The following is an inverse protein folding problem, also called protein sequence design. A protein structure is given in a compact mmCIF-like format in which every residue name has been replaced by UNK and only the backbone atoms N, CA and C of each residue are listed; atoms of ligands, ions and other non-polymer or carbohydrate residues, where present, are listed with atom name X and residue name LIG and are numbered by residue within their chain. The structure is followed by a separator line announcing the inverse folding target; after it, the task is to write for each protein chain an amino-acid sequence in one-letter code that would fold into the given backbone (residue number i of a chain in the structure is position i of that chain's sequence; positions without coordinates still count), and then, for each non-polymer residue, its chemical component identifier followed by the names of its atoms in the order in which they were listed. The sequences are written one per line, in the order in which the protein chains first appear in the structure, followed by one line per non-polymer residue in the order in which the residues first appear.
data_IF_260071260370
#
_entry.id   IF_260071260370
#
_cell.length_a   1.000
_cell.length_b   1.000
_cell.length_c   1.000
_cell.angle_alpha   90.00
_cell.angle_beta   90.00
_cell.angle_gamma   90.00
#
_symmetry.space_group_name_H-M   'P 1'
#
loop_
_entity.id
_entity.type
_entity.pdbx_description
1 polymer ?
#
# COMPACT_ATOMS: atom_id res chain seq x y z
N UNK A 1 7.49 -16.55 14.54
CA UNK A 1 8.05 -15.94 14.82
C UNK A 1 7.95 -15.48 12.84
N UNK A 2 7.89 -15.97 11.91
CA UNK A 2 8.03 -15.43 10.46
C UNK A 2 6.55 -14.52 10.18
N UNK A 3 5.71 -15.03 10.86
CA UNK A 3 4.21 -14.44 10.27
C UNK A 3 4.10 -13.00 10.81
N UNK A 4 4.71 -12.65 12.18
CA UNK A 4 5.75 -11.55 13.15
C UNK A 4 5.98 -10.32 12.09
N UNK A 5 6.91 -10.80 11.73
CA UNK A 5 7.95 -10.08 11.28
C UNK A 5 7.28 -9.99 9.32
N UNK A 6 6.63 -10.37 8.79
CA UNK A 6 5.94 -10.54 7.75
C UNK A 6 4.88 -9.43 8.07
N UNK A 7 4.11 -9.37 8.65
CA UNK A 7 3.04 -8.36 9.40
C UNK A 7 3.74 -7.00 9.10
N UNK A 8 5.28 -7.24 10.40
CA UNK A 8 5.81 -5.79 10.67
C UNK A 8 6.42 -5.14 8.81
N UNK A 9 7.25 -5.94 8.08
CA UNK A 9 7.07 -5.37 6.47
C UNK A 9 6.26 -4.97 6.26
N UNK A 10 4.83 -5.46 6.10
CA UNK A 10 3.55 -5.05 5.76
C UNK A 10 3.14 -3.30 5.82
N UNK A 11 3.61 -3.09 7.41
CA UNK A 11 3.48 -1.44 7.77
C UNK A 11 4.71 -0.79 7.25
N UNK A 12 5.90 -1.25 7.19
CA UNK A 12 6.93 -0.72 6.07
C UNK A 12 6.93 -0.48 4.53
N UNK A 13 5.90 -1.56 3.94
CA UNK A 13 5.47 -0.86 2.44
C UNK A 13 4.58 -0.28 2.54
N UNK A 14 3.48 -0.37 3.30
CA UNK A 14 2.34 0.31 3.12
C UNK A 14 2.68 1.63 3.59
N UNK A 15 3.31 2.36 4.51
CA UNK A 15 4.02 4.04 5.04
C UNK A 15 4.82 4.38 3.45
N UNK A 16 5.64 3.04 2.33
CA UNK A 16 6.33 4.17 1.60
C UNK A 16 5.29 4.11 0.44
N UNK A 17 4.39 3.06 0.21
CA UNK A 17 3.70 4.10 -0.73
C UNK A 17 2.72 5.28 -0.28
N UNK A 18 2.24 5.13 0.66
CA UNK A 18 1.73 6.06 1.60
C UNK A 18 2.27 7.74 1.30
N UNK A 19 3.78 7.64 1.58
CA UNK A 19 4.78 8.97 1.46
C UNK A 19 4.94 9.25 -0.15
N UNK A 20 4.88 7.89 -0.91
CA UNK A 20 4.94 8.32 -1.89
C UNK A 20 4.00 9.02 -2.81
N UNK A 21 2.73 8.76 -2.45
CA UNK A 21 1.75 9.38 -2.57
C UNK A 21 1.41 10.67 -2.96
N UNK A 22 1.39 10.95 -1.25
CA UNK A 22 1.90 12.69 -0.82
C UNK A 22 2.80 13.48 -1.58
N UNK A 23 4.19 12.85 -1.61
CA UNK A 23 4.89 13.59 -2.59
C UNK A 23 4.31 13.97 -3.69
N UNK A 24 3.72 12.65 -4.94
CA UNK A 24 3.01 12.71 -6.27
C UNK A 24 1.95 14.04 -5.87
N UNK A 25 0.75 13.53 -5.25
CA UNK A 25 -0.15 15.09 -4.86
C UNK A 25 0.85 16.45 -4.13
N UNK A 26 1.40 16.44 -3.80
CA UNK A 26 2.24 17.63 -3.76
C UNK A 26 3.38 18.46 -4.99
N UNK A 27 3.51 17.46 -6.18
CA UNK A 27 3.70 17.66 -7.01
C UNK A 27 2.66 18.52 -7.94
N UNK A 28 1.10 17.40 -7.98
CA UNK A 28 0.23 17.99 -9.01
C UNK A 28 0.20 19.43 -8.06
N UNK A 29 -0.27 20.06 -7.31
CA UNK A 29 -0.48 21.21 -6.57
C UNK A 29 0.16 22.45 -7.06
N UNK A 30 0.00 23.34 -8.15
CA UNK A 30 0.57 24.15 -8.77
C UNK A 30 1.05 25.36 -7.14
N UNK A 31 0.36 25.34 -5.96
CA UNK A 31 0.74 26.19 -4.58
C UNK A 31 1.99 25.64 -4.10
N UNK A 32 2.30 24.46 -4.36
CA UNK A 32 3.11 23.42 -3.52
C UNK A 32 4.21 23.16 -4.15
N UNK A 33 3.64 22.84 -5.53
CA UNK A 33 5.24 22.87 -6.47
C UNK A 33 5.86 23.81 -7.50
N UNK A 34 5.11 24.62 -7.31
CA UNK A 34 5.43 26.16 -8.25
C UNK A 34 5.85 25.44 -9.71
N UNK A 35 4.82 24.88 -10.26
CA UNK A 35 4.90 23.42 -11.25
C UNK A 35 3.50 24.27 -12.09
N UNK A 36 3.25 24.37 -13.40
CA UNK A 36 1.81 23.62 -14.01
C UNK A 36 1.13 22.72 -13.20
N UNK A 37 -0.16 22.79 -13.32
CA UNK A 37 -1.54 22.18 -12.55
C UNK A 37 -1.00 20.78 -13.11
N UNK A 38 -1.09 19.84 -12.47
CA UNK A 38 -0.80 18.35 -12.91
C UNK A 38 -0.06 17.99 -14.07
N UNK A 39 1.00 19.17 -13.80
CA UNK A 39 2.60 18.63 -14.88
C UNK A 39 2.37 18.68 -16.14
N UNK A 40 1.27 19.64 -16.76
CA UNK A 40 1.20 19.52 -18.13
C UNK A 40 1.03 21.18 -18.71
N UNK A 41 1.61 21.54 -19.76
CA UNK A 41 1.27 22.70 -20.43
C UNK A 41 -0.48 22.70 -20.94
N UNK A 42 -0.84 23.85 -21.34
CA UNK A 42 -1.80 23.85 -21.81
C UNK A 42 -3.38 23.00 -21.25
N UNK A 43 -2.73 23.44 -19.63
CA UNK A 43 -4.22 22.33 -18.84
C UNK A 43 -5.45 22.79 -18.85
N UNK A 44 -6.20 23.54 -19.58
CA UNK A 44 -7.70 23.88 -19.84
C UNK A 44 -7.97 22.73 -20.94
N UNK A 45 -7.49 21.97 -21.28
CA UNK A 45 -7.50 21.31 -22.34
C UNK A 45 -7.14 19.36 -22.50
N UNK A 46 -5.84 19.78 -21.61
CA UNK A 46 -4.97 18.83 -21.03
C UNK A 46 -5.08 18.22 -19.70
N UNK A 47 -5.20 16.82 -19.31
CA UNK A 47 -5.68 16.77 -17.95
C UNK A 47 -4.17 16.20 -16.96
N UNK A 48 -2.95 16.11 -17.96
CA UNK A 48 -1.66 15.66 -17.52
C UNK A 48 -1.88 14.43 -16.54
N UNK A 49 -1.05 14.13 -15.22
CA UNK A 49 -1.05 13.60 -14.86
C UNK A 49 -2.02 13.46 -13.59
N UNK A 50 -3.02 13.95 -13.94
CA UNK A 50 -4.62 14.24 -12.93
C UNK A 50 -4.96 12.80 -12.31
N UNK A 51 -5.02 11.74 -13.19
CA UNK A 51 -5.98 10.29 -12.99
C UNK A 51 -4.38 9.62 -12.23
N UNK A 52 -2.97 9.75 -12.92
CA UNK A 52 -2.41 9.00 -12.28
C UNK A 52 -1.89 8.95 -11.10
N UNK A 53 -2.29 10.74 -10.60
CA UNK A 53 -2.55 10.14 -9.06
C UNK A 53 -3.90 9.85 -8.57
N UNK A 54 -4.96 9.78 -9.22
CA UNK A 54 -6.03 8.89 -8.63
C UNK A 54 -5.27 7.00 -8.30
N UNK A 55 -5.14 6.62 -9.71
CA UNK A 55 -4.44 5.51 -9.35
C UNK A 55 -3.59 5.66 -8.79
N UNK A 56 -2.45 6.22 -8.23
CA UNK A 56 -1.78 6.41 -7.23
C UNK A 56 -2.17 6.24 -5.98
N UNK A 57 -3.78 7.09 -5.34
CA UNK A 57 -4.12 7.47 -4.07
C UNK A 57 -4.72 5.61 -4.21
N UNK A 58 -5.72 5.29 -5.31
CA UNK A 58 -5.98 4.02 -4.73
C UNK A 58 -5.38 2.92 -4.72
N UNK A 59 -3.61 2.50 -4.93
CA UNK A 59 -3.23 1.77 -4.87
C UNK A 59 -2.64 2.06 -3.32
N UNK A 60 -2.25 3.06 -3.08
CA UNK A 60 -2.12 3.45 -1.45
C UNK A 60 -3.13 3.66 -0.40
N UNK A 61 -4.41 3.36 -0.97
CA UNK A 61 -5.27 3.16 0.03
C UNK A 61 -5.24 1.65 0.16
N UNK A 62 -5.44 0.21 -0.88
CA UNK A 62 -5.53 -0.63 -0.89
C UNK A 62 -4.39 -1.55 0.23
N UNK A 63 -3.69 -1.19 0.44
CA UNK A 63 -2.23 -1.55 0.85
C UNK A 63 -2.78 -0.86 2.36
N UNK A 64 -3.53 -0.44 2.71
CA UNK A 64 -3.93 -0.06 4.36
C UNK A 64 -5.17 -1.26 4.53
N UNK A 65 -5.57 -1.53 3.91
CA UNK A 65 -6.53 -2.90 4.30
C UNK A 65 -5.76 -4.22 4.51
N UNK A 66 -4.93 -4.48 3.74
CA UNK A 66 -3.83 -5.47 3.43
C UNK A 66 -2.87 -5.13 4.64
N UNK A 67 -2.48 -3.89 5.43
CA UNK A 67 -1.58 -4.30 6.16
C UNK A 67 -2.22 -4.62 7.52
N UNK A 68 -3.35 -5.11 7.31
CA UNK A 68 -4.06 -5.80 8.50
C UNK A 68 -3.17 -7.32 8.86
N UNK A 69 -2.72 -7.46 10.33
CA UNK A 69 -1.91 -8.29 10.50
C UNK A 69 -2.54 -9.53 10.66
N UNK A 70 -1.73 -10.67 9.67
CA UNK A 70 -2.38 -11.99 9.76
C UNK A 70 -2.00 -13.25 10.93
N UNK A 71 -0.85 -12.82 11.15
CA UNK A 71 -0.22 -13.53 12.62
C UNK A 71 -1.05 -13.47 14.04
N UNK A 72 -2.29 -12.40 14.08
CA UNK A 72 -2.91 -12.59 15.16
C UNK A 72 -4.29 -13.05 15.31
N UNK A 73 -4.41 -13.75 13.85
CA UNK A 73 -5.70 -14.99 13.84
C UNK A 73 -4.85 -16.57 13.96
N UNK A 74 -5.86 -17.57 14.04
CA UNK A 74 -5.33 -19.08 14.51
C UNK A 74 -6.35 -20.01 14.49
N UNK A 75 -6.19 -21.14 13.61
CA UNK A 75 -7.84 -22.11 14.04
C UNK A 75 -6.85 -23.12 14.22
N UNK A 76 -7.77 -24.44 15.20
CA UNK A 76 -7.62 -25.32 15.56
C UNK A 76 -7.52 -26.25 14.62
N UNK A 77 -6.73 -27.10 14.32
CA UNK A 77 -6.77 -28.06 13.05
C UNK A 77 -6.06 -29.55 14.20
N UNK A 78 -6.81 -30.74 13.35
CA UNK A 78 -6.27 -31.63 13.90
C UNK A 78 -7.09 -32.57 15.21
N UNK A 79 -8.33 -32.45 15.03
CA UNK A 79 -9.20 -32.60 16.45
C UNK A 79 -8.05 -31.75 17.59
N UNK A 80 -7.91 -30.19 17.37
CA UNK A 80 -7.46 -29.77 18.64
C UNK A 80 -5.86 -30.15 18.81
N UNK A 81 -5.07 -30.87 18.18
CA UNK A 81 -3.42 -31.66 18.23
C UNK A 81 -2.87 -30.31 17.83
N UNK A 82 -2.79 -29.17 17.32
CA UNK A 82 -2.86 -28.14 16.70
C UNK A 82 -3.39 -26.71 16.80
N UNK A 83 -3.32 -26.51 18.00
CA UNK A 83 -4.32 -25.70 18.81
C UNK A 83 -4.00 -24.36 18.28
N UNK A 84 -2.60 -24.01 17.98
CA UNK A 84 -2.13 -22.53 17.78
C UNK A 84 -1.67 -22.73 16.65
N UNK A 85 -1.97 -22.13 15.81
CA UNK A 85 -1.16 -21.67 14.56
C UNK A 85 -0.70 -20.17 14.07
N UNK A 86 0.10 -19.87 12.98
CA UNK A 86 1.13 -18.43 12.52
C UNK A 86 0.47 -17.98 11.87
N UNK A 87 -0.71 -18.58 10.75
CA UNK A 87 -0.67 -18.02 9.68
C UNK A 87 0.32 -17.63 8.77
N UNK A 88 1.30 -17.76 8.84
CA UNK A 88 3.05 -17.50 8.04
C UNK A 88 3.02 -17.58 6.50
N UNK A 89 2.58 -18.14 6.26
CA UNK A 89 1.93 -18.19 4.55
C UNK A 89 1.39 -17.13 3.72
N UNK A 90 0.45 -16.72 4.44
CA UNK A 90 -0.67 -15.64 4.15
C UNK A 90 -0.34 -14.55 4.50
N UNK A 91 0.60 -14.14 5.52
CA UNK A 91 1.03 -13.02 5.99
C UNK A 91 2.25 -12.22 4.98
N UNK A 92 3.52 -13.78 4.65
CA UNK A 92 3.96 -13.43 3.80
C UNK A 92 4.04 -13.43 2.20
N UNK A 93 2.86 -13.71 1.59
CA UNK A 93 2.22 -14.45 0.18
C UNK A 93 1.55 -12.76 0.57
N UNK A 94 0.95 -12.07 1.14
CA UNK A 94 0.25 -10.60 0.76
C UNK A 94 1.04 -9.28 0.97
N UNK A 95 2.84 -9.76 0.84
CA UNK A 95 3.62 -8.62 0.52
C UNK A 95 3.74 -8.94 -0.72
N UNK A 96 3.99 -9.07 -1.64
CA UNK A 96 4.19 -9.33 -2.88
C UNK A 96 3.43 -8.39 -3.56
N UNK A 97 1.89 -8.43 -3.33
CA UNK A 97 0.83 -7.86 -3.89
C UNK A 97 0.96 -6.04 -2.88
N UNK A 98 1.24 -6.33 -2.25
CA UNK A 98 1.37 -5.22 -1.38
C UNK A 98 2.39 -4.35 -2.16
N UNK A 99 3.78 -5.21 -2.54
CA UNK A 99 5.10 -4.38 -3.22
C UNK A 99 4.76 -4.11 -4.47
N UNK A 100 3.64 -4.80 -5.07
CA UNK A 100 3.47 -4.21 -6.48
C UNK A 100 2.88 -2.99 -6.60
N UNK A 101 1.75 -3.12 -5.60
CA UNK A 101 1.19 -1.92 -5.34
C UNK A 101 2.40 -0.38 -5.10
N UNK A 102 3.26 -0.61 -4.72
CA UNK A 102 3.99 0.61 -4.47
C UNK A 102 5.26 0.67 -5.65
N UNK A 103 5.29 -0.09 -6.49
CA UNK A 103 5.98 0.05 -7.45
C UNK A 103 5.90 1.09 -8.38
#
# INVERSE_FOLDING_TARGET
PVAMAADNLALAIAEIGSLSERRISMMMDRHMSQLPPFLVANGGVNSGFMIAQVTAAALASDNKAHAHPASVDSLPTSANQEDHVSMAPNAGKRLWYMADNVR
#
